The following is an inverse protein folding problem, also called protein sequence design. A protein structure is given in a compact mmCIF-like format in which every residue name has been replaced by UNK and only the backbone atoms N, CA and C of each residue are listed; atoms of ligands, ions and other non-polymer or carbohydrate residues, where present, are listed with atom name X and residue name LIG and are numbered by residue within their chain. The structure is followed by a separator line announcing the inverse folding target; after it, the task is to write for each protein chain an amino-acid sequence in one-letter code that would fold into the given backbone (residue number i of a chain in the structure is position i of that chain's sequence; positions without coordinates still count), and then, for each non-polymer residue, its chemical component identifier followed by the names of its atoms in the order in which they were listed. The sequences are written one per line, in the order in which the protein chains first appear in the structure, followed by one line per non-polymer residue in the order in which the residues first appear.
data_IF_046842813740
#
_entry.id   IF_046842813740
#
_cell.length_a   1.000
_cell.length_b   1.000
_cell.length_c   1.000
_cell.angle_alpha   90.00
_cell.angle_beta   90.00
_cell.angle_gamma   90.00
#
_symmetry.space_group_name_H-M   'P 1'
#
loop_
_entity.id
_entity.type
_entity.pdbx_description
1 polymer ?
#
# COMPACT_ATOMS: atom_id res chain seq x y z
N UNK A 1 -37.08 -17.93 36.93
CA UNK A 1 -38.61 -18.49 37.27
C UNK A 1 -39.46 -18.68 36.12
N UNK A 2 -39.34 -17.81 34.94
CA UNK A 2 -40.13 -18.91 33.97
C UNK A 2 -39.89 -19.99 33.17
N UNK A 3 -38.60 -19.86 32.91
CA UNK A 3 -37.77 -20.68 32.68
C UNK A 3 -37.15 -21.94 33.34
N UNK A 4 -37.65 -22.46 34.63
CA UNK A 4 -37.64 -22.78 36.02
C UNK A 4 -38.83 -23.71 35.79
N UNK A 5 -39.84 -23.34 36.08
CA UNK A 5 -41.27 -24.29 35.57
C UNK A 5 -41.21 -24.85 34.21
N UNK A 6 -40.63 -24.10 33.02
CA UNK A 6 -40.99 -24.30 31.75
C UNK A 6 -39.62 -24.32 30.54
N UNK A 7 -38.82 -25.16 31.08
CA UNK A 7 -37.77 -25.29 30.13
C UNK A 7 -37.80 -24.82 28.65
N UNK A 8 -38.69 -25.51 27.74
CA UNK A 8 -38.80 -25.75 26.66
C UNK A 8 -39.41 -24.20 25.77
N UNK A 9 -39.88 -23.11 26.81
CA UNK A 9 -41.31 -21.80 26.42
C UNK A 9 -39.71 -21.21 26.09
N UNK A 10 -40.36 -21.25 24.36
CA UNK A 10 -40.20 -20.36 23.23
C UNK A 10 -40.35 -18.72 23.56
N UNK A 11 -41.49 -18.71 24.07
CA UNK A 11 -41.78 -16.93 24.36
C UNK A 11 -41.15 -16.54 25.74
N UNK A 12 -40.46 -17.60 26.30
CA UNK A 12 -39.70 -17.15 27.55
C UNK A 12 -38.32 -16.61 27.08
N UNK A 13 -37.84 -17.54 26.41
CA UNK A 13 -36.60 -17.27 25.53
C UNK A 13 -36.57 -15.60 24.96
N UNK A 14 -37.66 -15.59 24.03
CA UNK A 14 -37.72 -14.74 23.36
C UNK A 14 -37.94 -13.55 23.82
N UNK A 15 -38.75 -13.26 24.97
CA UNK A 15 -38.70 -12.26 26.29
C UNK A 15 -37.53 -11.76 26.60
N UNK A 16 -37.11 -13.05 27.48
CA UNK A 16 -35.90 -12.67 28.02
C UNK A 16 -34.74 -12.32 27.23
N UNK A 17 -34.62 -12.45 25.93
CA UNK A 17 -33.18 -12.04 24.44
C UNK A 17 -33.50 -10.56 24.56
N UNK A 18 -34.81 -10.05 24.23
CA UNK A 18 -35.24 -9.04 24.69
C UNK A 18 -35.34 -7.79 25.65
N UNK A 19 -35.18 -8.20 26.54
CA UNK A 19 -34.78 -7.67 27.56
C UNK A 19 -33.00 -7.45 27.68
N UNK A 20 -32.17 -8.71 27.65
CA UNK A 20 -31.06 -8.78 27.02
C UNK A 20 -30.20 -7.37 26.19
N UNK A 21 -31.12 -7.69 25.08
CA UNK A 21 -30.99 -6.57 23.58
C UNK A 21 -30.92 -5.49 24.34
N UNK A 22 -32.04 -5.04 25.22
CA UNK A 22 -32.35 -3.71 25.67
C UNK A 22 -31.01 -3.30 27.15
N UNK A 23 -30.96 -4.32 27.63
CA UNK A 23 -30.15 -4.02 28.35
C UNK A 23 -28.51 -3.84 27.91
N UNK A 24 -27.83 -4.15 26.73
CA UNK A 24 -26.87 -4.07 26.07
C UNK A 24 -26.07 -5.24 26.15
N UNK A 25 -26.98 -6.48 26.57
CA UNK A 25 -26.23 -7.71 26.27
C UNK A 25 -26.73 -8.90 25.68
N UNK A 26 -25.97 -7.83 24.28
CA UNK A 26 -25.97 -8.79 23.24
C UNK A 26 -25.67 -10.46 23.02
N UNK A 27 -24.38 -10.50 23.65
CA UNK A 27 -23.95 -11.86 23.92
C UNK A 27 -24.64 -12.98 24.24
N UNK A 28 -25.58 -12.65 25.82
CA UNK A 28 -26.58 -13.08 26.37
C UNK A 28 -27.84 -13.34 25.66
N UNK A 29 -28.48 -12.29 24.29
CA UNK A 29 -29.50 -12.09 24.12
C UNK A 29 -28.86 -13.29 22.54
N UNK A 30 -28.12 -13.12 21.89
CA UNK A 30 -27.62 -14.27 21.08
C UNK A 30 -27.72 -15.63 21.62
N UNK A 31 -27.05 -16.21 23.07
CA UNK A 31 -27.30 -17.33 23.10
C UNK A 31 -28.79 -18.11 23.70
N UNK A 32 -29.59 -16.64 24.01
CA UNK A 32 -31.25 -17.13 24.20
C UNK A 32 -32.21 -17.23 22.90
N UNK A 33 -31.70 -16.59 21.86
CA UNK A 33 -32.55 -16.65 20.98
C UNK A 33 -31.64 -17.61 19.89
N UNK A 34 -30.77 -18.19 20.23
CA UNK A 34 -30.14 -19.47 19.45
C UNK A 34 -30.92 -20.97 20.17
N UNK A 35 -31.30 -20.61 21.59
CA UNK A 35 -32.50 -22.06 22.36
C UNK A 35 -33.43 -21.74 21.87
N UNK A 36 -34.03 -20.33 21.65
CA UNK A 36 -34.91 -20.41 21.30
C UNK A 36 -35.02 -20.82 19.53
N UNK A 37 -34.19 -20.92 18.80
CA UNK A 37 -34.57 -21.17 17.36
C UNK A 37 -33.87 -22.76 17.36
N UNK A 38 -33.16 -23.30 18.02
CA UNK A 38 -33.25 -25.26 18.06
C UNK A 38 -34.87 -25.54 18.74
N UNK A 39 -35.67 -24.99 19.37
CA UNK A 39 -36.59 -25.28 20.33
C UNK A 39 -38.04 -24.85 19.10
N UNK A 40 -37.85 -24.30 18.32
CA UNK A 40 -38.62 -23.88 16.92
C UNK A 40 -37.88 -22.76 16.13
N UNK A 41 -37.52 -24.19 15.16
CA UNK A 41 -37.41 -23.37 14.10
C UNK A 41 -38.06 -23.24 12.80
N UNK A 42 -39.48 -22.92 13.07
CA UNK A 42 -40.20 -22.27 12.33
C UNK A 42 -40.65 -20.91 11.91
N UNK A 43 -39.95 -20.46 13.63
CA UNK A 43 -40.37 -19.18 14.05
C UNK A 43 -39.31 -18.09 13.12
N UNK A 44 -40.00 -17.24 12.00
CA UNK A 44 -38.97 -16.43 11.56
C UNK A 44 -38.64 -14.85 12.38
N UNK A 45 -39.64 -14.78 13.14
CA UNK A 45 -39.49 -13.52 14.39
C UNK A 45 -38.08 -13.32 15.01
N UNK A 46 -37.70 -15.07 15.54
CA UNK A 46 -36.27 -15.39 16.17
C UNK A 46 -35.45 -15.33 15.25
N UNK A 47 -35.70 -15.47 14.37
CA UNK A 47 -34.55 -15.93 13.29
C UNK A 47 -33.79 -14.28 12.46
N UNK A 48 -34.88 -13.79 12.24
CA UNK A 48 -34.69 -12.27 11.85
C UNK A 48 -34.06 -11.47 13.08
N UNK A 49 -33.92 -11.89 14.73
CA UNK A 49 -33.73 -10.59 15.38
C UNK A 49 -32.27 -11.61 16.02
N UNK A 50 -32.19 -12.87 15.75
CA UNK A 50 -30.64 -13.65 15.53
C UNK A 50 -29.77 -13.20 14.48
N UNK A 51 -30.51 -12.76 13.21
CA UNK A 51 -29.52 -12.57 12.76
C UNK A 51 -29.00 -10.95 12.83
N UNK A 52 -30.10 -9.96 12.85
CA UNK A 52 -29.62 -8.40 13.48
C UNK A 52 -28.53 -8.53 14.23
N UNK A 53 -28.32 -9.18 15.40
CA UNK A 53 -27.63 -9.17 16.81
C UNK A 53 -25.96 -9.99 16.33
N UNK A 54 -26.64 -11.05 15.21
CA UNK A 54 -24.89 -11.42 14.74
C UNK A 54 -24.16 -10.92 14.38
N UNK A 55 -25.22 -9.73 13.18
CA UNK A 55 -24.47 -9.63 11.95
C UNK A 55 -23.89 -8.30 12.63
N UNK A 56 -24.86 -7.29 14.37
CA UNK A 56 -24.10 -6.11 14.83
C UNK A 56 -22.36 -6.74 15.46
N UNK A 57 -23.03 -8.00 15.90
CA UNK A 57 -21.30 -8.31 16.67
C UNK A 57 -20.34 -9.09 15.42
N UNK A 58 -20.61 -9.02 14.44
CA UNK A 58 -19.36 -9.72 13.61
C UNK A 58 -18.95 -7.84 12.72
N UNK A 59 -19.72 -6.72 12.76
CA UNK A 59 -19.40 -5.85 12.72
C UNK A 59 -18.62 -4.65 13.39
N UNK A 60 -18.68 -5.12 14.80
CA UNK A 60 -18.02 -4.51 15.81
C UNK A 60 -16.92 -5.23 16.28
N UNK A 61 -16.69 -6.43 15.82
CA UNK A 61 -15.69 -7.47 16.15
C UNK A 61 -14.83 -6.92 15.11
N UNK A 62 -15.33 -6.81 14.18
CA UNK A 62 -14.73 -6.66 12.68
C UNK A 62 -13.88 -5.14 13.19
N UNK A 63 -14.45 -3.95 13.16
CA UNK A 63 -13.89 -2.90 13.80
C UNK A 63 -13.22 -2.78 14.66
N UNK A 64 -12.66 -3.57 15.95
CA UNK A 64 -12.17 -3.76 16.82
C UNK A 64 -11.22 -4.17 16.70
N UNK A 65 -10.89 -5.57 15.80
CA UNK A 65 -9.97 -5.96 14.76
C UNK A 65 -9.19 -4.79 13.78
N UNK A 66 -9.63 -4.50 13.46
CA UNK A 66 -9.37 -3.52 12.51
C UNK A 66 -8.38 -2.12 13.26
N UNK A 67 -9.39 -1.61 14.23
CA UNK A 67 -8.62 -0.52 15.11
C UNK A 67 -7.27 -1.07 15.85
N UNK A 68 -7.51 -2.49 16.72
CA UNK A 68 -6.13 -2.90 16.91
C UNK A 68 -5.18 -3.33 16.45
N UNK A 69 -5.65 -4.13 14.74
CA UNK A 69 -4.50 -4.22 13.71
C UNK A 69 -3.53 -2.45 13.19
N UNK A 70 -4.30 -1.27 13.42
CA UNK A 70 -4.16 -0.13 13.26
C UNK A 70 -3.41 0.39 14.48
N UNK A 71 -3.53 0.09 15.68
CA UNK A 71 -2.72 0.37 16.56
C UNK A 71 -1.72 -0.41 16.94
N UNK A 72 -1.18 -1.79 16.68
CA UNK A 72 -0.73 -2.69 16.88
C UNK A 72 0.36 -2.51 15.11
N UNK A 73 0.26 -2.23 14.23
CA UNK A 73 0.63 -1.63 13.17
C UNK A 73 1.27 -0.23 13.58
N UNK A 74 1.02 0.42 14.11
CA UNK A 74 1.35 1.85 14.69
C UNK A 74 2.47 1.55 15.50
N UNK A 75 2.59 0.35 16.01
CA UNK A 75 3.72 0.15 17.12
C UNK A 75 4.82 -1.14 16.48
N UNK A 76 4.52 -1.36 15.69
CA UNK A 76 5.83 -2.42 14.94
C UNK A 76 6.30 -1.29 13.63
N UNK A 77 5.47 -0.62 13.32
CA UNK A 77 5.86 0.33 11.85
C UNK A 77 6.18 1.77 12.03
N UNK A 78 7.01 2.31 12.12
CA UNK A 78 6.80 4.12 11.59
C UNK A 78 5.81 4.38 11.72
N UNK A 79 5.72 5.06 13.07
CA UNK A 79 5.50 6.28 13.36
C UNK A 79 5.95 6.75 14.90
N UNK A 80 6.61 6.94 15.60
CA UNK A 80 7.20 7.19 17.23
C UNK A 80 7.12 8.24 16.41
N UNK A 81 6.05 8.97 17.33
CA UNK A 81 5.72 10.71 17.26
C UNK A 81 6.67 11.13 18.19
N UNK A 82 8.08 10.91 18.01
CA UNK A 82 8.89 12.21 18.10
C UNK A 82 10.33 12.15 17.58
N UNK A 83 10.63 13.44 17.26
CA UNK A 83 11.36 13.70 16.65
C UNK A 83 13.01 13.54 16.63
N UNK A 84 13.45 13.41 17.87
CA UNK A 84 14.53 12.48 18.44
C UNK A 84 15.16 11.37 18.31
N UNK A 85 14.01 10.81 17.95
CA UNK A 85 13.75 8.95 17.96
C UNK A 85 14.80 8.63 16.08
N UNK A 86 14.88 9.38 15.56
CA UNK A 86 14.77 8.95 14.23
C UNK A 86 16.12 9.06 13.76
N UNK A 87 16.93 10.41 14.62
CA UNK A 87 18.61 10.55 14.19
C UNK A 87 19.09 9.76 15.01
N UNK A 88 18.56 9.02 16.15
CA UNK A 88 19.04 8.23 17.43
C UNK A 88 19.33 6.76 16.47
N UNK A 89 17.93 6.19 16.26
CA UNK A 89 17.69 5.20 15.46
C UNK A 89 18.76 5.05 13.58
N UNK A 90 19.03 6.04 12.97
CA UNK A 90 19.83 6.22 11.94
C UNK A 90 21.22 6.25 12.59
N UNK A 91 21.81 6.50 13.61
CA UNK A 91 23.24 6.70 13.96
C UNK A 91 23.51 4.23 14.64
N UNK A 92 22.41 4.08 15.42
CA UNK A 92 22.36 2.88 16.16
C UNK A 92 23.05 2.12 14.65
N UNK A 93 21.65 2.17 14.01
CA UNK A 93 21.84 1.39 12.36
C UNK A 93 23.19 1.92 11.55
N UNK A 94 23.80 2.46 11.33
CA UNK A 94 25.29 2.98 11.15
C UNK A 94 26.51 2.33 12.30
N UNK A 95 25.80 2.16 13.46
CA UNK A 95 26.99 1.46 14.20
C UNK A 95 27.17 -0.08 14.50
N UNK A 96 25.37 -0.17 13.88
CA UNK A 96 25.32 -1.49 13.80
C UNK A 96 26.29 -2.19 12.33
N UNK A 97 25.93 -1.42 11.18
CA UNK A 97 26.64 -1.63 10.11
C UNK A 97 28.72 -1.58 10.34
N UNK A 98 28.60 -1.21 11.05
CA UNK A 98 30.20 -0.46 11.30
C UNK A 98 30.49 -2.01 12.26
N UNK A 99 29.69 -2.45 12.90
CA UNK A 99 30.02 -3.66 13.92
C UNK A 99 29.91 -5.13 12.98
N UNK A 100 28.86 -4.89 12.32
CA UNK A 100 28.98 -6.37 11.34
C UNK A 100 30.56 -5.92 10.50
N UNK A 101 30.55 -5.05 10.00
CA UNK A 101 32.14 -5.21 8.94
C UNK A 101 33.46 -5.16 9.64
N UNK A 102 33.33 -4.95 11.24
CA UNK A 102 34.37 -5.37 11.89
C UNK A 102 34.32 -6.68 12.15
N UNK A 103 33.28 -7.53 12.46
CA UNK A 103 33.24 -8.91 12.73
C UNK A 103 33.22 -9.80 11.43
N UNK A 104 32.96 -9.04 10.35
CA UNK A 104 33.24 -9.92 9.21
C UNK A 104 34.83 -9.66 9.00
N UNK A 105 35.28 -8.74 9.17
CA UNK A 105 36.48 -8.66 8.83
C UNK A 105 37.66 -9.59 9.58
N UNK A 106 37.34 -9.29 11.09
CA UNK A 106 37.59 -10.52 12.07
C UNK A 106 37.05 -12.01 11.69
N UNK A 107 36.10 -12.26 11.26
CA UNK A 107 36.00 -13.66 10.66
C UNK A 107 36.89 -13.78 9.59
N UNK A 108 36.67 -13.12 8.47
CA UNK A 108 38.05 -13.54 7.31
C UNK A 108 39.50 -13.35 7.60
N UNK A 109 39.48 -12.49 9.11
CA UNK A 109 41.50 -13.44 9.55
C UNK A 109 41.40 -14.49 10.29
N UNK A 110 40.23 -14.50 11.22
CA UNK A 110 39.92 -16.29 11.95
C UNK A 110 40.46 -17.45 10.55
N UNK A 111 39.67 -16.56 9.06
CA UNK A 111 39.43 -17.64 8.05
C UNK A 111 40.82 -18.03 7.21
N UNK A 112 41.67 -17.15 7.34
CA UNK A 112 42.95 -16.62 6.92
C UNK A 112 43.65 -17.76 7.63
N UNK A 113 44.12 -17.36 9.07
CA UNK A 113 44.65 -18.23 9.81
C UNK A 113 44.06 -19.54 9.66
N UNK A 114 42.64 -19.59 9.92
CA UNK A 114 42.51 -21.61 9.30
C UNK A 114 43.04 -22.27 8.10
N UNK A 115 42.80 -21.44 6.92
CA UNK A 115 43.54 -21.93 5.69
C UNK A 115 45.14 -21.84 6.03
N UNK A 116 45.79 -21.30 6.41
CA UNK A 116 47.10 -21.34 6.96
C UNK A 116 47.50 -22.61 7.49
N UNK A 117 46.76 -23.15 8.75
CA UNK A 117 46.99 -24.12 9.37
C UNK A 117 46.51 -25.50 9.15
N UNK A 118 45.57 -25.36 7.90
CA UNK A 118 45.12 -26.50 7.15
C UNK A 118 46.29 -26.79 5.48
N UNK A 119 46.93 -25.71 5.20
CA UNK A 119 48.05 -25.67 4.22
C UNK A 119 49.22 -26.36 5.33
N UNK A 120 49.27 -25.93 6.07
CA UNK A 120 50.77 -27.05 7.47
C UNK A 120 50.47 -28.50 7.60
N UNK A 121 49.12 -28.60 7.70
CA UNK A 121 48.94 -29.81 7.81
C UNK A 121 48.62 -30.62 6.74
N UNK A 122 49.16 -30.17 5.43
CA UNK A 122 48.80 -30.66 4.23
C UNK A 122 50.63 -31.10 3.93
N UNK A 123 51.33 -30.05 4.11
CA UNK A 123 52.68 -30.31 3.94
C UNK A 123 53.24 -31.19 5.06
N UNK A 124 52.56 -31.93 6.23
CA UNK A 124 52.91 -32.81 7.07
C UNK A 124 52.53 -34.30 6.71
N UNK A 125 51.95 -34.32 5.76
CA UNK A 125 51.02 -35.30 4.90
C UNK A 125 51.36 -35.44 3.36
N UNK A 126 52.43 -34.80 2.81
CA UNK A 126 53.25 -34.54 1.67
C UNK A 126 52.07 -34.67 0.46
N UNK A 127 50.87 -33.47 0.99
CA UNK A 127 50.13 -33.19 -0.06
C UNK A 127 50.31 -32.14 -0.02
N UNK A 128 49.44 -31.71 -1.71
CA UNK A 128 50.41 -30.02 -2.80
C UNK A 128 48.95 -29.03 -1.77
N UNK A 129 49.65 -28.00 -1.88
CA UNK A 129 49.26 -26.78 -0.91
C UNK A 129 48.34 -26.55 -2.10
N UNK A 130 46.69 -25.90 -1.59
CA UNK A 130 45.51 -25.49 -1.73
C UNK A 130 45.42 -23.89 -1.51
N UNK A 131 45.18 -23.55 -3.07
CA UNK A 131 44.32 -21.45 -3.18
C UNK A 131 43.87 -21.32 -2.23
N UNK A 132 43.35 -20.27 -1.10
CA UNK A 132 42.83 -19.86 -0.64
C UNK A 132 41.22 -19.78 -0.99
N UNK A 133 41.31 -19.77 -2.27
CA UNK A 133 40.27 -19.62 -3.00
C UNK A 133 39.25 -20.76 -3.27
N UNK A 134 40.02 -21.48 -3.50
CA UNK A 134 39.68 -23.05 -3.73
C UNK A 134 39.32 -23.68 -2.64
N UNK A 135 40.16 -23.16 -1.79
CA UNK A 135 39.67 -24.02 0.02
C UNK A 135 38.33 -23.39 0.51
N UNK A 136 38.25 -21.92 0.32
CA UNK A 136 37.08 -21.35 0.45
C UNK A 136 35.45 -22.12 -0.19
N UNK A 137 35.73 -22.05 -1.38
CA UNK A 137 34.52 -22.75 -2.17
C UNK A 137 34.58 -24.31 -1.81
N UNK A 138 35.22 -25.09 -1.26
CA UNK A 138 35.50 -26.30 -1.24
C UNK A 138 34.38 -26.46 0.48
N UNK A 139 35.08 -25.91 1.02
CA UNK A 139 33.88 -25.69 2.58
C UNK A 139 32.77 -25.07 2.58
N UNK A 140 32.38 -23.51 1.58
CA UNK A 140 31.15 -23.21 1.19
C UNK A 140 30.12 -24.32 0.83
N UNK A 141 30.91 -25.81 0.03
CA UNK A 141 30.35 -26.41 -0.84
C UNK A 141 29.61 -27.75 0.41
N UNK A 142 30.84 -28.11 0.74
CA UNK A 142 30.56 -28.35 2.26
C UNK A 142 29.31 -28.03 3.27
N UNK A 143 29.39 -27.06 3.76
CA UNK A 143 28.63 -26.31 4.51
C UNK A 143 27.09 -25.86 4.08
N UNK A 144 27.30 -25.91 2.40
CA UNK A 144 25.55 -26.35 1.29
C UNK A 144 25.59 -27.40 1.52
N UNK A 145 26.04 -28.65 1.42
CA UNK A 145 25.63 -29.58 1.50
C UNK A 145 25.17 -30.23 2.98
N UNK A 146 25.80 -29.92 4.05
CA UNK A 146 25.28 -30.62 5.59
C UNK A 146 24.13 -29.24 5.86
N UNK A 147 23.95 -28.13 5.59
CA UNK A 147 22.55 -27.50 5.98
C UNK A 147 21.67 -28.07 4.91
N UNK A 148 21.67 -28.51 3.90
CA UNK A 148 20.49 -29.40 2.75
C UNK A 148 20.38 -30.47 3.46
N UNK A 149 21.30 -31.64 4.25
CA UNK A 149 21.09 -32.66 4.34
C UNK A 149 20.44 -32.42 5.79
N UNK A 150 20.87 -31.43 6.78
CA UNK A 150 20.21 -31.35 8.39
C UNK A 150 18.91 -30.94 7.82
N UNK A 151 18.25 -29.82 7.04
CA UNK A 151 17.01 -29.59 6.05
C UNK A 151 16.11 -31.15 6.01
N UNK A 152 16.95 -31.70 5.23
CA UNK A 152 16.24 -33.02 4.84
C UNK A 152 15.45 -33.95 6.04
N UNK A 153 16.65 -33.78 6.60
CA UNK A 153 16.32 -34.86 8.69
C UNK A 153 15.34 -33.79 9.30
N UNK A 154 15.53 -32.98 9.03
CA UNK A 154 13.94 -31.80 10.17
C UNK A 154 12.97 -31.86 9.01
N UNK A 155 13.25 -32.34 7.66
CA UNK A 155 11.45 -32.25 7.40
C UNK A 155 11.22 -33.74 7.46
N UNK A 156 11.88 -34.74 7.49
CA UNK A 156 11.81 -35.89 7.67
C UNK A 156 10.99 -36.25 9.08
N UNK A 157 11.98 -35.87 9.82
CA UNK A 157 11.51 -35.65 11.31
C UNK A 157 10.11 -35.00 11.61
N UNK A 158 9.59 -33.66 10.60
CA UNK A 158 8.55 -33.35 10.46
C UNK A 158 7.53 -33.99 9.82
N UNK A 159 7.67 -34.72 9.02
CA UNK A 159 6.71 -35.56 8.21
C UNK A 159 6.44 -36.64 8.76
N UNK A 160 7.61 -37.48 9.71
CA UNK A 160 7.29 -38.53 10.68
C UNK A 160 6.14 -38.24 12.34
N UNK A 161 6.61 -36.75 12.35
CA UNK A 161 5.56 -35.99 13.26
C UNK A 161 4.56 -36.36 12.88
N UNK A 162 4.24 -35.83 11.68
CA UNK A 162 2.53 -35.55 11.17
C UNK A 162 1.57 -36.55 10.83
N UNK A 163 2.98 -37.55 10.58
CA UNK A 163 1.99 -39.14 10.16
C UNK A 163 1.43 -39.68 11.76
N UNK A 164 2.35 -39.60 12.22
CA UNK A 164 2.26 -39.98 14.06
C UNK A 164 0.56 -39.29 14.62
N UNK A 165 0.88 -37.49 14.29
CA UNK A 165 -0.16 -37.30 15.08
C UNK A 165 -1.55 -37.61 14.40
N UNK A 166 -1.10 -37.90 13.09
CA UNK A 166 -2.72 -38.08 11.69
C UNK A 166 -2.93 -39.77 12.58
N UNK A 167 -2.35 -40.22 12.66
CA UNK A 167 -2.44 -42.17 12.97
C UNK A 167 -3.33 -41.33 14.32
N UNK A 168 -2.86 -40.73 15.74
CA UNK A 168 -2.94 -40.93 16.67
C UNK A 168 -4.64 -40.32 16.91
N UNK A 169 -4.85 -39.31 15.87
CA UNK A 169 -5.94 -38.69 15.35
C UNK A 169 -7.15 -39.60 14.83
N UNK A 170 -6.53 -40.61 13.97
CA UNK A 170 -7.35 -41.58 13.49
C UNK A 170 -7.83 -42.69 14.60
N UNK A 171 -6.86 -42.99 15.61
CA UNK A 171 -7.26 -44.16 16.78
C UNK A 171 -8.21 -43.08 17.63
N UNK A 172 -7.92 -41.58 17.65
CA UNK A 172 -9.05 -40.93 18.89
C UNK A 172 -10.55 -40.97 17.95
N UNK A 173 -10.83 -40.42 16.53
CA UNK A 173 -11.74 -41.07 15.69
C UNK A 173 -11.98 -42.19 15.80
N UNK A 174 -11.82 -43.19 16.23
CA UNK A 174 -12.16 -44.37 16.11
C UNK A 174 -12.80 -44.93 17.85
N UNK A 175 -11.85 -44.01 18.56
CA UNK A 175 -12.45 -44.29 20.34
C UNK A 175 -13.54 -43.20 20.25
N UNK A 176 -13.77 -41.88 19.27
CA UNK A 176 -14.56 -40.82 19.82
C UNK A 176 -15.94 -41.36 18.95
N UNK A 177 -16.06 -42.60 17.86
CA UNK A 177 -17.16 -42.70 17.40
C UNK A 177 -18.27 -43.58 18.12
N UNK A 178 -17.81 -43.99 19.20
CA UNK A 178 -18.74 -44.49 20.72
C UNK A 178 -19.20 -44.14 21.20
N UNK A 179 -19.42 -42.50 21.15
CA UNK A 179 -20.19 -41.29 22.39
C UNK A 179 -20.33 -39.70 21.40
N UNK A 180 -21.37 -39.90 21.32
CA UNK A 180 -21.88 -38.59 21.11
C UNK A 180 -22.35 -37.99 19.83
N UNK A 181 -23.45 -37.81 19.87
CA UNK A 181 -24.27 -37.18 18.27
C UNK A 181 -24.04 -36.05 18.18
N UNK A 182 -22.96 -35.25 17.15
CA UNK A 182 -23.02 -34.75 16.74
C UNK A 182 -23.50 -34.55 15.13
N UNK A 183 -24.44 -33.92 14.68
CA UNK A 183 -25.06 -33.34 13.41
C UNK A 183 -23.58 -33.43 12.54
N UNK A 184 -23.56 -34.16 11.69
CA UNK A 184 -22.64 -34.77 10.65
C UNK A 184 -22.80 -33.20 9.55
N UNK A 185 -21.45 -32.86 9.06
CA UNK A 185 -21.17 -32.19 7.76
C UNK A 185 -21.80 -32.83 6.96
N UNK A 186 -22.26 -33.25 6.61
CA UNK A 186 -22.84 -33.79 5.18
C UNK A 186 -24.97 -33.12 5.80
N UNK A 187 -25.16 -33.23 6.89
CA UNK A 187 -26.52 -32.75 7.33
C UNK A 187 -26.62 -30.90 7.38
N UNK A 188 -25.48 -30.42 7.82
CA UNK A 188 -25.39 -29.19 7.75
C UNK A 188 -25.24 -28.57 6.21
N UNK A 189 -24.50 -29.34 5.09
CA UNK A 189 -24.96 -28.99 3.31
C UNK A 189 -26.62 -29.21 3.30
N UNK A 190 -27.26 -29.63 3.60
CA UNK A 190 -28.48 -30.07 3.51
C UNK A 190 -29.76 -28.83 3.69
N UNK A 191 -28.67 -28.17 4.87
CA UNK A 191 -29.41 -27.05 5.42
C UNK A 191 -28.94 -25.44 4.31
N UNK A 192 -28.00 -25.68 4.03
CA UNK A 192 -27.68 -24.56 3.43
C UNK A 192 -27.93 -24.21 1.94
N UNK A 193 -28.53 -25.22 1.57
CA UNK A 193 -28.99 -25.29 -0.19
C UNK A 193 -27.59 -24.85 -0.96
N UNK A 194 -27.22 -25.67 -1.12
CA UNK A 194 -25.99 -25.39 -2.11
C UNK A 194 -25.80 -26.74 -3.13
N UNK A 195 -26.26 -26.82 -4.48
CA UNK A 195 -26.11 -27.71 -5.33
C UNK A 195 -25.05 -27.55 -5.37
N UNK A 196 -23.86 -29.05 -5.66
CA UNK A 196 -22.87 -29.35 -6.24
C UNK A 196 -22.90 -29.27 -8.34
N UNK A 197 -22.17 -29.07 -8.55
CA UNK A 197 -21.93 -28.60 -9.76
C UNK A 197 -21.53 -29.97 -10.55
N UNK A 198 -21.76 -30.58 -11.70
CA UNK A 198 -20.88 -32.12 -11.93
C UNK A 198 -19.52 -32.32 -12.18
N UNK A 199 -18.68 -31.12 -11.63
CA UNK A 199 -16.97 -31.12 -11.62
C UNK A 199 -16.76 -31.17 -9.41
N UNK A 200 -17.80 -31.44 -8.71
CA UNK A 200 -17.50 -31.22 -7.33
C UNK A 200 -17.37 -30.23 -6.49
N UNK A 201 -17.71 -28.74 -7.71
CA UNK A 201 -17.41 -27.44 -6.74
C UNK A 201 -18.46 -27.12 -6.13
N UNK A 202 -18.31 -26.62 -5.35
CA UNK A 202 -19.48 -25.86 -4.12
C UNK A 202 -19.77 -24.83 -4.75
N UNK A 203 -21.15 -24.28 -5.72
CA UNK A 203 -22.13 -23.21 -6.02
C UNK A 203 -21.98 -22.37 -4.86
N UNK A 204 -21.69 -20.76 -5.31
CA UNK A 204 -22.49 -19.55 -4.05
C UNK A 204 -23.30 -19.52 -4.83
N UNK A 205 -24.29 -18.79 -3.86
CA UNK A 205 -25.63 -18.34 -4.35
C UNK A 205 -25.65 -17.58 -5.37
N UNK A 206 -24.93 -17.31 -6.10
CA UNK A 206 -25.12 -16.21 -7.28
C UNK A 206 -24.51 -17.33 -8.81
N UNK A 207 -24.40 -18.63 -8.87
CA UNK A 207 -24.35 -19.28 -9.79
C UNK A 207 -24.76 -19.64 -10.50
N UNK A 208 -25.78 -19.02 -11.72
CA UNK A 208 -26.57 -19.38 -12.86
C UNK A 208 -26.14 -20.02 -13.93
N UNK A 209 -26.24 -21.39 -14.19
CA UNK A 209 -25.71 -22.15 -15.23
C UNK A 209 -26.43 -21.90 -16.25
N UNK A 210 -25.93 -21.16 -17.58
CA UNK A 210 -26.49 -20.95 -18.79
C UNK A 210 -26.74 -21.64 -19.82
N UNK A 211 -28.17 -21.98 -19.48
CA UNK A 211 -28.36 -23.07 -20.69
C UNK A 211 -27.78 -23.33 -22.13
N UNK A 212 -27.96 -24.19 -22.80
CA UNK A 212 -27.55 -24.13 -24.06
C UNK A 212 -28.58 -23.46 -24.89
N UNK A 213 -29.52 -23.02 -25.03
CA UNK A 213 -30.10 -22.01 -25.33
C UNK A 213 -29.73 -20.47 -25.53
N UNK A 214 -29.47 -20.39 -24.10
CA UNK A 214 -29.34 -18.86 -23.58
C UNK A 214 -27.23 -18.32 -24.45
N UNK A 215 -26.47 -19.86 -24.06
CA UNK A 215 -25.43 -19.89 -25.19
C UNK A 215 -25.56 -19.47 -26.43
N UNK A 216 -26.50 -19.86 -26.76
CA UNK A 216 -26.88 -19.99 -28.55
C UNK A 216 -27.05 -18.58 -28.89
N UNK A 217 -28.18 -18.05 -27.66
CA UNK A 217 -28.32 -16.29 -28.06
C UNK A 217 -27.50 -15.60 -27.73
N UNK A 218 -26.19 -15.63 -27.12
CA UNK A 218 -25.06 -15.00 -27.03
C UNK A 218 -24.46 -14.76 -28.19
N UNK A 219 -23.59 -16.22 -28.33
CA UNK A 219 -23.26 -16.80 -29.56
C UNK A 219 -23.21 -15.60 -30.83
N UNK A 220 -24.81 -15.34 -31.15
CA UNK A 220 -25.10 -14.34 -32.00
C UNK A 220 -25.25 -12.70 -31.92
N UNK A 221 -25.16 -12.62 -30.60
CA UNK A 221 -25.02 -11.01 -30.26
C UNK A 221 -23.56 -10.18 -30.63
N UNK A 222 -22.30 -11.12 -30.93
CA UNK A 222 -20.93 -10.65 -31.24
C UNK A 222 -21.24 -9.47 -32.24
N UNK A 223 -20.87 -8.11 -31.40
CA UNK A 223 -20.85 -7.11 -32.62
C UNK A 223 -19.80 -7.16 -33.71
N UNK A 224 -20.82 -7.35 -35.18
CA UNK A 224 -19.41 -7.35 -36.32
C UNK A 224 -19.16 -6.21 -37.07
N UNK A 225 -17.56 -6.05 -36.88
CA UNK A 225 -17.14 -5.23 -36.89
C UNK A 225 -17.64 -4.61 -38.72
N UNK A 226 -18.04 -3.10 -38.71
CA UNK A 226 -18.30 -3.26 -40.29
C UNK A 226 -17.30 -2.65 -41.15
N UNK A 227 -17.07 -3.27 -42.04
CA UNK A 227 -15.49 -2.73 -43.19
C UNK A 227 -16.28 -1.44 -44.09
N UNK A 228 -15.26 -0.98 -43.90
CA UNK A 228 -15.81 0.55 -45.21
C UNK A 228 -17.08 0.12 -46.29
N UNK A 229 -17.26 1.07 -46.46
CA UNK A 229 -18.30 1.24 -48.03
C UNK A 229 -18.88 2.24 -47.45
N UNK A 230 -19.47 3.79 -48.49
CA UNK A 230 -20.05 4.40 -48.35
C UNK A 230 -21.32 4.18 -49.29
N UNK A 231 -22.52 4.73 -48.35
CA UNK A 231 -23.73 5.16 -48.77
C UNK A 231 -24.86 5.22 -48.23
N UNK A 232 -24.98 6.82 -47.57
CA UNK A 232 -26.55 7.41 -47.99
C UNK A 232 -27.39 7.21 -46.46
N UNK A 233 -27.66 8.21 -45.88
CA UNK A 233 -28.71 8.02 -44.00
C UNK A 233 -29.46 9.15 -45.00
N UNK A 234 -31.02 9.24 -44.88
CA UNK A 234 -31.87 10.55 -44.72
C UNK A 234 -32.05 10.70 -43.70
N UNK A 235 -32.27 11.71 -42.94
CA UNK A 235 -32.85 12.29 -41.82
C UNK A 235 -33.68 11.73 -40.03
N UNK A 236 -32.04 12.25 -39.51
CA UNK A 236 -33.29 12.48 -38.14
C UNK A 236 -32.17 13.90 -37.75
N UNK A 237 -33.30 14.20 -36.45
CA UNK A 237 -33.11 15.51 -36.55
C UNK A 237 -32.17 16.10 -35.80
N UNK A 238 -31.85 17.52 -36.01
CA UNK A 238 -30.15 18.34 -36.53
C UNK A 238 -29.97 18.34 -34.89
N UNK A 239 -28.49 18.04 -35.31
CA UNK A 239 -27.22 18.65 -34.13
C UNK A 239 -27.06 20.08 -34.47
N UNK A 240 -27.67 21.06 -33.73
CA UNK A 240 -27.38 22.72 -33.21
C UNK A 240 -25.81 22.60 -32.23
N UNK A 241 -24.71 22.96 -33.49
CA UNK A 241 -23.52 23.37 -33.38
C UNK A 241 -23.22 24.35 -32.26
N UNK A 242 -22.16 25.17 -31.62
CA UNK A 242 -22.01 26.03 -30.88
C UNK A 242 -22.16 27.32 -31.51
N UNK A 243 -23.28 28.35 -30.83
CA UNK A 243 -22.35 29.97 -30.60
C UNK A 243 -22.26 29.97 -29.83
N UNK A 244 -21.34 31.00 -30.05
CA UNK A 244 -20.44 31.53 -28.59
C UNK A 244 -21.16 32.54 -28.13
N UNK A 245 -21.59 32.85 -26.94
CA UNK A 245 -21.58 34.21 -25.74
C UNK A 245 -21.01 33.34 -24.10
N UNK A 246 -19.85 34.22 -24.18
CA UNK A 246 -19.98 34.47 -22.68
C UNK A 246 -21.13 34.27 -21.32
N UNK A 247 -20.77 33.29 -20.26
CA UNK A 247 -20.99 33.45 -19.16
C UNK A 247 -20.90 31.87 -18.60
N UNK A 248 -19.91 33.27 -17.17
CA UNK A 248 -19.06 31.91 -16.50
C UNK A 248 -20.38 30.76 -15.24
N UNK A 249 -19.96 29.70 -15.75
CA UNK A 249 -20.27 28.53 -14.42
C UNK A 249 -20.88 27.28 -15.04
N UNK A 250 -19.94 26.37 -15.38
CA UNK A 250 -19.84 25.39 -16.22
C UNK A 250 -20.15 24.11 -14.85
N UNK A 251 -21.95 24.27 -15.11
CA UNK A 251 -23.01 23.27 -14.41
C UNK A 251 -22.79 21.69 -14.62
N UNK A 252 -21.85 21.66 -14.20
CA UNK A 252 -22.43 20.04 -13.53
C UNK A 252 -22.65 18.88 -14.29
N UNK A 253 -22.51 17.33 -14.78
CA UNK A 253 -23.30 16.84 -15.67
C UNK A 253 -24.36 15.67 -14.93
N UNK A 254 -25.46 15.28 -15.27
CA UNK A 254 -26.59 14.90 -14.87
C UNK A 254 -26.23 13.84 -13.74
N UNK A 255 -24.53 13.25 -13.91
CA UNK A 255 -23.96 12.12 -13.10
C UNK A 255 -23.44 12.49 -11.48
N UNK A 256 -23.90 14.07 -11.48
CA UNK A 256 -23.26 14.95 -10.39
C UNK A 256 -24.36 15.28 -9.36
N UNK A 257 -25.55 14.56 -9.05
CA UNK A 257 -26.82 14.19 -8.45
C UNK A 257 -26.30 13.13 -7.11
N UNK A 258 -25.17 12.27 -7.31
CA UNK A 258 -24.92 10.90 -6.62
C UNK A 258 -24.25 10.69 -5.60
N UNK A 259 -23.31 12.25 -5.14
CA UNK A 259 -22.56 12.23 -4.08
C UNK A 259 -21.31 11.09 -4.80
N UNK A 260 -20.71 11.38 -5.77
CA UNK A 260 -19.14 10.95 -6.15
C UNK A 260 -18.27 12.30 -6.40
N UNK A 261 -17.34 11.79 -5.62
CA UNK A 261 -15.66 12.85 -5.87
C UNK A 261 -15.43 13.29 -7.03
N UNK A 262 -15.74 14.57 -7.24
CA UNK A 262 -15.21 14.97 -8.32
C UNK A 262 -13.73 15.37 -8.33
N UNK A 263 -13.23 14.58 -8.97
CA UNK A 263 -11.58 14.66 -8.86
C UNK A 263 -11.15 15.26 -10.10
N UNK A 264 -10.67 16.05 -10.41
CA UNK A 264 -10.26 16.54 -11.50
C UNK A 264 -8.21 16.37 -11.65
N UNK A 265 -7.84 15.99 -12.90
CA UNK A 265 -6.41 15.70 -12.75
C UNK A 265 -6.09 16.99 -13.33
N UNK A 266 -5.16 17.86 -12.85
CA UNK A 266 -4.34 19.23 -13.08
C UNK A 266 -3.11 18.67 -13.56
N UNK A 267 -2.66 17.85 -13.52
CA UNK A 267 -1.52 17.74 -13.26
C UNK A 267 -0.41 18.21 -14.95
N UNK A 268 -0.70 18.27 -15.43
CA UNK A 268 -0.47 19.04 -17.31
C UNK A 268 -0.58 20.46 -16.88
N UNK A 269 -1.27 20.98 -16.59
CA UNK A 269 -1.42 22.40 -16.40
C UNK A 269 -0.27 22.99 -15.33
N UNK A 270 -0.17 22.26 -13.91
CA UNK A 270 0.98 22.65 -12.86
C UNK A 270 1.79 22.27 -13.16
N UNK A 271 2.20 20.96 -13.88
CA UNK A 271 3.78 20.97 -14.35
C UNK A 271 4.44 22.21 -15.47
N UNK A 272 3.62 22.73 -16.44
CA UNK A 272 3.74 23.27 -17.13
C UNK A 272 3.82 24.96 -16.57
N UNK A 273 3.28 25.17 -15.53
CA UNK A 273 3.10 25.85 -15.24
C UNK A 273 4.68 26.34 -13.85
N UNK A 274 4.97 25.16 -13.61
CA UNK A 274 5.81 25.17 -12.64
C UNK A 274 7.11 25.50 -13.13
N UNK A 275 7.09 24.68 -14.15
CA UNK A 275 8.44 24.43 -15.35
C UNK A 275 8.43 25.76 -15.67
N UNK A 276 7.59 26.79 -16.00
CA UNK A 276 8.21 28.13 -16.34
C UNK A 276 8.19 29.42 -15.06
N UNK A 277 7.88 29.08 -14.21
CA UNK A 277 7.46 29.94 -13.07
C UNK A 277 9.24 29.54 -12.01
N UNK A 278 10.13 28.33 -12.65
CA UNK A 278 11.30 27.73 -12.03
C UNK A 278 12.27 28.27 -13.06
N UNK A 279 12.28 28.37 -14.34
CA UNK A 279 13.02 28.86 -15.29
C UNK A 279 12.60 30.34 -15.34
N UNK A 280 11.84 31.09 -14.70
CA UNK A 280 12.01 32.72 -14.80
C UNK A 280 12.30 32.87 -13.51
N UNK A 281 12.89 32.04 -12.44
CA UNK A 281 13.00 32.55 -10.81
C UNK A 281 14.82 32.43 -11.10
N UNK A 282 15.20 33.94 -10.95
CA UNK A 282 16.44 34.62 -11.01
C UNK A 282 16.76 35.75 -9.85
N UNK A 283 18.18 35.28 -9.44
CA UNK A 283 18.48 36.17 -8.27
C UNK A 283 19.91 37.09 -8.61
N UNK A 284 19.65 38.17 -8.16
CA UNK A 284 21.21 38.96 -8.29
C UNK A 284 21.34 40.28 -7.14
N UNK A 285 22.59 39.42 -6.77
CA UNK A 285 23.50 40.06 -5.61
C UNK A 285 25.22 40.24 -5.83
N UNK A 286 25.09 41.89 -5.37
CA UNK A 286 26.29 42.60 -6.17
C UNK A 286 26.19 42.32 -7.88
N UNK A 287 27.46 41.84 -8.16
CA UNK A 287 28.04 41.57 -9.54
C UNK A 287 27.85 40.07 -9.81
N UNK A 288 26.95 39.14 -9.08
CA UNK A 288 26.68 38.08 -9.43
C UNK A 288 25.21 37.69 -9.84
N UNK A 289 24.50 37.45 -11.21
CA UNK A 289 23.79 36.74 -11.12
C UNK A 289 23.31 35.81 -11.37
N UNK A 290 22.11 34.68 -10.67
CA UNK A 290 22.07 33.65 -10.62
C UNK A 290 20.64 32.82 -11.40
N UNK A 291 21.35 32.05 -12.60
CA UNK A 291 20.03 31.87 -13.26
C UNK A 291 19.80 30.20 -13.65
N UNK A 292 18.48 30.28 -13.76
CA UNK A 292 18.31 28.27 -13.93
C UNK A 292 18.39 28.20 -14.92
N UNK A 293 19.32 26.97 -15.27
CA UNK A 293 19.82 26.59 -16.84
C UNK A 293 18.92 25.68 -17.49
N UNK A 294 18.53 24.71 -16.54
CA UNK A 294 17.73 23.72 -16.97
C UNK A 294 16.37 23.03 -15.64
N UNK A 295 15.40 22.85 -15.95
CA UNK A 295 14.38 21.81 -15.03
C UNK A 295 14.62 20.19 -15.08
N UNK A 296 15.80 19.66 -14.34
CA UNK A 296 15.11 17.97 -14.76
C UNK A 296 14.27 17.37 -13.45
N UNK A 297 13.68 16.10 -14.12
CA UNK A 297 13.00 15.38 -13.16
C UNK A 297 12.14 15.98 -12.81
N UNK A 298 11.21 16.86 -13.61
CA UNK A 298 9.57 17.32 -12.89
C UNK A 298 8.51 16.59 -12.80
N UNK A 299 8.65 15.56 -11.84
CA UNK A 299 7.63 14.55 -11.57
C UNK A 299 7.02 14.51 -10.53
N UNK A 300 5.38 14.20 -10.80
CA UNK A 300 4.20 14.54 -9.95
C UNK A 300 3.03 14.00 -10.30
N UNK A 301 1.93 14.53 -9.36
CA UNK A 301 0.68 14.96 -9.63
C UNK A 301 0.08 15.92 -9.07
N UNK A 302 -0.81 16.31 -9.95
CA UNK A 302 -2.21 17.06 -9.53
C UNK A 302 -3.24 17.31 -9.61
N UNK A 303 -4.43 17.11 -8.47
CA UNK A 303 -5.80 16.96 -8.71
C UNK A 303 -6.54 18.13 -7.79
N UNK A 304 -7.71 18.23 -7.85
CA UNK A 304 -8.31 19.54 -7.61
C UNK A 304 -9.59 18.26 -7.10
N UNK A 305 -9.99 18.07 -5.89
CA UNK A 305 -11.25 17.27 -5.42
C UNK A 305 -12.19 18.60 -4.58
N UNK A 306 -13.83 18.14 -5.41
CA UNK A 306 -14.46 19.24 -5.04
C UNK A 306 -15.32 18.47 -3.78
N UNK A 307 -15.27 18.17 -2.80
CA UNK A 307 -15.85 17.83 -1.77
C UNK A 307 -17.10 18.48 -0.71
N UNK A 308 -18.09 18.73 -1.11
CA UNK A 308 -19.21 19.51 -0.58
C UNK A 308 -18.87 20.66 -1.58
N UNK A 309 -19.14 21.94 -0.64
CA UNK A 309 -18.77 23.86 -1.04
C UNK A 309 -16.97 23.72 -0.85
N UNK A 310 -16.15 22.98 -0.11
CA UNK A 310 -15.15 23.11 -0.08
C UNK A 310 -14.30 22.58 -1.20
N UNK A 311 -13.44 23.18 -2.26
CA UNK A 311 -12.31 22.61 -3.22
C UNK A 311 -11.03 22.11 -2.26
N UNK A 312 -10.40 21.21 -2.61
CA UNK A 312 -9.04 20.51 -2.33
C UNK A 312 -8.07 20.54 -3.01
N UNK A 313 -6.97 21.38 -2.95
CA UNK A 313 -6.27 20.99 -3.35
C UNK A 313 -4.96 19.77 -3.16
N UNK A 314 -4.69 19.41 -4.29
CA UNK A 314 -4.07 17.87 -3.93
C UNK A 314 -2.89 18.03 -5.05
N UNK A 315 -1.48 18.23 -4.40
CA UNK A 315 -0.10 18.24 -5.35
C UNK A 315 0.72 17.57 -4.43
N UNK A 316 1.49 16.82 -5.40
CA UNK A 316 2.98 16.50 -4.79
C UNK A 316 3.82 16.13 -5.43
N UNK A 317 5.00 16.64 -6.19
CA UNK A 317 5.84 17.27 -7.13
C UNK A 317 7.11 17.30 -6.40
N UNK A 318 8.53 16.51 -7.16
CA UNK A 318 9.45 16.63 -6.80
C UNK A 318 10.20 17.04 -8.22
N UNK A 319 11.46 18.24 -8.21
CA UNK A 319 11.67 18.45 -9.29
C UNK A 319 13.66 18.55 -8.71
N UNK A 320 14.46 18.35 -10.13
CA UNK A 320 16.15 18.50 -9.95
C UNK A 320 15.98 19.85 -11.06
N UNK A 321 17.07 20.74 -10.26
CA UNK A 321 17.36 22.38 -11.00
C UNK A 321 18.57 22.55 -11.10
N UNK A 322 18.96 22.45 -12.33
CA UNK A 322 20.33 23.23 -12.76
C UNK A 322 20.09 24.56 -12.75
N UNK A 323 21.47 25.34 -11.51
CA UNK A 323 21.64 26.89 -11.78
C UNK A 323 22.78 27.15 -11.86
N UNK A 324 23.58 27.95 -13.07
CA UNK A 324 24.39 28.54 -13.11
C UNK A 324 24.83 30.54 -12.68
N UNK A 325 25.42 30.78 -12.21
CA UNK A 325 25.94 32.07 -11.48
C UNK A 325 26.83 33.03 -12.31
N UNK A 326 26.60 33.97 -12.88
CA UNK A 326 27.26 34.63 -14.02
C UNK A 326 27.88 35.70 -13.29
N UNK A 327 28.78 36.55 -13.83
CA UNK A 327 29.34 37.79 -13.07
C UNK A 327 28.72 38.94 -14.30
N UNK A 328 28.01 39.74 -14.10
CA UNK A 328 27.41 41.35 -14.50
C UNK A 328 28.57 41.98 -15.31
N UNK A 329 29.76 41.80 -15.44
CA UNK A 329 30.54 42.27 -15.79
C UNK A 329 31.46 41.86 -16.71
N UNK A 330 31.25 40.11 -16.65
CA UNK A 330 32.61 39.52 -17.66
C UNK A 330 31.48 38.59 -17.98
N UNK A 331 30.29 38.32 -18.15
CA UNK A 331 29.34 37.96 -18.67
C UNK A 331 29.90 36.13 -18.80
N UNK A 332 31.17 35.86 -17.21
CA UNK A 332 31.68 34.48 -17.30
C UNK A 332 30.91 33.79 -16.38
N UNK A 333 30.52 32.54 -16.73
CA UNK A 333 30.21 31.55 -15.49
C UNK A 333 30.61 31.08 -14.39
N UNK A 334 30.91 31.65 -13.15
CA UNK A 334 31.28 32.03 -12.19
C UNK A 334 30.91 30.32 -11.33
N UNK A 335 30.05 30.16 -11.33
CA UNK A 335 29.77 28.64 -10.37
C UNK A 335 28.52 27.77 -10.99
N UNK A 336 28.50 26.86 -10.47
CA UNK A 336 27.63 26.08 -10.84
C UNK A 336 26.90 25.23 -10.10
N UNK A 337 25.90 24.51 -9.99
CA UNK A 337 25.24 23.88 -9.14
C UNK A 337 24.33 22.84 -9.62
N UNK A 338 23.55 21.79 -8.78
CA UNK A 338 22.09 21.71 -8.97
C UNK A 338 21.33 21.78 -7.75
N UNK A 339 20.41 22.13 -7.40
CA UNK A 339 19.40 22.29 -6.47
C UNK A 339 18.45 20.91 -6.65
N UNK A 340 18.23 20.22 -5.80
CA UNK A 340 17.01 19.03 -5.32
C UNK A 340 15.85 19.85 -4.47
N UNK A 341 14.74 19.67 -4.96
CA UNK A 341 13.41 19.93 -4.10
C UNK A 341 12.58 18.35 -4.11
N UNK A 342 12.97 18.14 -3.01
CA UNK A 342 12.16 16.64 -2.54
C UNK A 342 10.99 16.79 -2.57
N UNK A 343 9.97 17.72 -2.25
CA UNK A 343 8.75 17.53 -1.82
C UNK A 343 7.69 19.12 -1.78
N UNK A 344 7.38 18.82 -3.16
CA UNK A 344 6.49 20.11 -3.11
C UNK A 344 4.85 19.78 -3.00
N UNK A 345 4.64 20.00 -2.05
CA UNK A 345 3.28 19.28 -1.72
C UNK A 345 2.11 20.68 -1.21
N UNK A 346 1.20 20.39 -1.33
CA UNK A 346 -0.20 21.56 -0.78
C UNK A 346 0.09 21.45 0.80
N UNK A 347 0.35 20.58 1.55
CA UNK A 347 0.72 21.33 3.24
C UNK A 347 1.57 21.75 3.56
N UNK A 348 3.31 21.84 2.54
CA UNK A 348 4.43 22.54 3.17
C UNK A 348 4.94 23.14 1.98
N UNK A 349 3.99 24.16 1.26
CA UNK A 349 4.28 25.03 -0.07
C UNK A 349 5.04 26.09 0.37
N UNK A 350 4.63 26.69 2.16
CA UNK A 350 5.16 27.48 2.69
C UNK A 350 6.71 27.48 2.75
N UNK A 351 6.94 26.28 3.05
CA UNK A 351 8.89 26.35 4.11
C UNK A 351 9.04 24.68 2.93
N UNK A 352 9.13 25.32 1.80
CA UNK A 352 10.18 23.89 0.77
C UNK A 352 11.41 23.93 1.06
N UNK A 353 11.67 22.64 1.50
CA UNK A 353 13.09 21.99 1.54
C UNK A 353 13.87 22.13 0.78
N UNK A 354 14.67 23.02 0.31
CA UNK A 354 15.77 23.00 -0.92
C UNK A 354 17.16 22.65 -0.79
N UNK A 355 16.97 21.44 -0.99
CA UNK A 355 18.44 20.63 -0.72
C UNK A 355 19.56 20.99 -1.98
N UNK A 356 20.78 21.77 -1.20
CA UNK A 356 21.78 21.97 -2.36
C UNK A 356 22.76 20.83 -2.30
N UNK A 357 22.83 20.86 -3.41
CA UNK A 357 24.30 19.42 -3.91
C UNK A 357 25.35 20.52 -4.23
N UNK A 358 26.35 19.69 -3.89
CA UNK A 358 27.96 19.96 -3.93
C UNK A 358 27.97 21.00 -5.16
N UNK A 359 29.17 22.03 -5.19
CA UNK A 359 28.98 22.99 -6.59
C UNK A 359 29.94 21.82 -7.69
N UNK A 360 29.02 22.34 -8.51
CA UNK A 360 29.96 21.32 -10.22
C UNK A 360 31.46 22.21 -10.91
N UNK A 361 31.02 23.76 -10.62
CA UNK A 361 31.97 24.32 -10.83
C UNK A 361 32.08 25.24 -9.59
N UNK A 362 33.05 25.03 -9.33
CA UNK A 362 33.38 26.04 -8.09
C UNK A 362 33.64 27.13 -7.97
N UNK A 363 33.68 28.16 -7.04
CA UNK A 363 33.80 29.83 -7.58
C UNK A 363 35.18 30.01 -7.10
N UNK A 364 35.82 30.63 -7.98
CA UNK A 364 36.62 31.20 -7.32
C UNK A 364 37.06 31.97 -6.36
N UNK A 365 38.26 32.15 -5.63
CA UNK A 365 38.37 32.38 -4.16
C UNK A 365 37.93 33.88 -3.93
N UNK A 366 38.35 34.75 -5.17
CA UNK A 366 36.82 35.85 -4.67
C UNK A 366 35.62 36.43 -4.79
N UNK A 367 35.47 35.78 -5.21
CA UNK A 367 34.16 35.48 -5.72
C UNK A 367 33.19 34.60 -5.01
N UNK A 368 33.74 33.77 -3.80
CA UNK A 368 33.16 32.93 -3.48
C UNK A 368 31.97 33.43 -2.16
N UNK A 369 32.24 34.41 -1.30
CA UNK A 369 31.41 34.96 -0.66
C UNK A 369 30.03 35.59 -1.25
N UNK A 370 30.48 36.61 -2.68
CA UNK A 370 28.85 36.30 -3.26
C UNK A 370 28.53 35.58 -3.91
N UNK A 371 29.16 34.09 -4.69
CA UNK A 371 27.97 33.17 -5.18
C UNK A 371 27.47 32.36 -3.50
N UNK A 372 27.84 32.23 -2.60
CA UNK A 372 27.19 32.35 -1.48
C UNK A 372 25.88 32.51 -0.98
N UNK A 373 26.37 33.90 -1.46
CA UNK A 373 24.96 34.97 -0.98
C UNK A 373 23.58 34.80 -2.18
N UNK A 374 24.34 34.65 -3.45
CA UNK A 374 23.66 34.42 -4.21
C UNK A 374 22.66 33.21 -4.55
N UNK A 375 23.55 32.29 -4.35
CA UNK A 375 23.21 30.75 -3.98
C UNK A 375 21.54 30.62 -2.45
N UNK A 376 21.80 31.50 -1.90
CA UNK A 376 21.00 32.07 -0.92
C UNK A 376 19.55 33.11 -1.36
N UNK A 377 19.80 33.67 -1.89
CA UNK A 377 19.07 34.66 -2.63
C UNK A 377 18.31 33.77 -3.64
N UNK A 378 18.78 32.73 -4.51
CA UNK A 378 18.33 31.88 -5.28
C UNK A 378 17.23 31.07 -4.55
N UNK A 379 17.75 30.33 -3.90
CA UNK A 379 16.67 29.37 -3.08
C UNK A 379 15.35 30.25 -2.28
N UNK A 380 15.24 31.27 -1.89
CA UNK A 380 14.68 32.32 -1.65
C UNK A 380 13.64 32.48 -2.87
N UNK A 381 14.05 32.91 -4.05
CA UNK A 381 13.52 33.25 -4.87
C UNK A 381 12.89 32.06 -5.41
N UNK A 382 13.28 30.71 -5.23
CA UNK A 382 12.74 29.38 -5.76
C UNK A 382 11.78 29.11 -4.69
N UNK A 383 11.86 29.28 -3.66
CA UNK A 383 10.59 29.32 -2.41
C UNK A 383 9.59 30.23 -2.76
N UNK A 384 9.80 31.24 -2.74
CA UNK A 384 8.60 32.36 -3.56
C UNK A 384 7.83 32.25 -4.77
N UNK A 385 8.76 31.54 -5.86
CA UNK A 385 8.51 31.52 -6.86
C UNK A 385 6.78 29.89 -6.71
N UNK A 386 7.40 28.72 -6.09
CA UNK A 386 6.64 28.18 -5.78
C UNK A 386 4.91 28.49 -4.67
N UNK A 387 5.28 29.34 -4.04
CA UNK A 387 4.44 30.17 -3.41
C UNK A 387 3.60 30.81 -4.54
N UNK A 388 4.04 32.08 -4.81
CA UNK A 388 3.23 32.06 -6.14
C UNK A 388 2.70 30.82 -7.10
N UNK A 389 3.43 29.64 -7.71
CA UNK A 389 2.59 29.29 -8.48
C UNK A 389 1.22 28.52 -7.53
N UNK A 390 1.33 27.77 -6.09
CA UNK A 390 0.09 27.69 -5.42
C UNK A 390 -1.15 28.74 -5.15
N UNK A 391 -1.03 30.11 -5.28
CA UNK A 391 -1.28 31.34 -5.76
C UNK A 391 -2.48 31.05 -6.93
N UNK A 392 -1.65 31.04 -7.93
CA UNK A 392 -1.99 30.74 -9.33
C UNK A 392 -2.68 29.54 -9.69
N UNK A 393 -2.47 28.52 -8.93
CA UNK A 393 -3.31 27.15 -8.92
C UNK A 393 -4.61 27.31 -8.41
N UNK A 394 -4.61 27.92 -7.06
CA UNK A 394 -5.81 28.38 -6.24
C UNK A 394 -7.09 29.30 -7.21
N UNK A 395 -6.07 30.37 -7.87
CA UNK A 395 -7.01 31.32 -8.91
C UNK A 395 -7.72 30.59 -9.86
N UNK A 396 -7.15 29.67 -10.70
CA UNK A 396 -7.43 29.19 -11.67
C UNK A 396 -8.87 28.29 -11.42
N UNK A 397 -8.69 27.31 -10.17
CA UNK A 397 -9.26 26.17 -10.05
C UNK A 397 -10.28 26.57 -8.45
#
# INVERSE_FOLDING_TARGET
KALEVDSTNVKAFYRRAMAHKKLGDLKAAKRDLKEAVKLDPSNSAVKKELHAIVKYLTETAAREKKAMKTAFSFSKGKNSFLYEDKVEADRLKEEEKRRKKKEAEELLKKRKVQWEDECVKRMANDQPAISFEEWDKERKQKEVALKKQKRQEEEKKKKALKAKREEERKKEAEEDAALDGELTERELSQLRGYKKTKDGRITSYFTREQTEKDKKLLANEAPKRLEGGEAALPAGPSLLTPSSSNESGTTASAWNAAGTWEERDTTEWCTSQLKSRLLASSSSEGNCVSLISEVEDLGGDASVAIAGTKRRYIFDFHCNLKYEIRDFEVDEVVASGSLHLPDINSASHEEVEVSLSSWTKSPSSEYRTNAELCQQSLVAAVRSSVVYFVSDFNEKY
#
